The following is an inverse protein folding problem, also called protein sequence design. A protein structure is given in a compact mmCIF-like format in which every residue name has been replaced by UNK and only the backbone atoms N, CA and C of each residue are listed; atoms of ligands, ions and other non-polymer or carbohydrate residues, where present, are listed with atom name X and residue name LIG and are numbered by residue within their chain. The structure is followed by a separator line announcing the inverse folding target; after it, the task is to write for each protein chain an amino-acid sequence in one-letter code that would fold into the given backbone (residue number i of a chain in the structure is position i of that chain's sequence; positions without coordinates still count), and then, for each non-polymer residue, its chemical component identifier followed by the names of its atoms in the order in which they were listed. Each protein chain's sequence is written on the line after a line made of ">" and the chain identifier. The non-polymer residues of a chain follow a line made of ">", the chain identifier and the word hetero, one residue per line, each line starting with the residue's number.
data_IF_768408482000
#
_entry.id   IF_768408482000
#
_cell.length_a   1.000
_cell.length_b   1.000
_cell.length_c   1.000
_cell.angle_alpha   90.00
_cell.angle_beta   90.00
_cell.angle_gamma   90.00
#
_symmetry.space_group_name_H-M   'P 1'
#
loop_
_entity.id
_entity.type
_entity.pdbx_description
1 polymer ?
#
# COMPACT_ATOMS: atom_id res chain seq x y z
N UNK A 1 5.37 -8.85 -9.38
CA UNK A 1 3.96 -7.83 -9.68
C UNK A 1 3.96 -7.49 -11.28
N UNK A 2 5.06 -7.58 -11.78
CA UNK A 2 4.69 -7.38 -13.62
C UNK A 2 4.11 -8.07 -14.27
N UNK A 3 3.74 -9.80 -14.02
CA UNK A 3 2.99 -10.45 -14.57
C UNK A 3 2.11 -10.31 -14.11
N UNK A 4 1.48 -10.14 -13.00
CA UNK A 4 0.04 -10.67 -12.21
C UNK A 4 -0.26 -9.29 -13.01
N UNK A 5 0.20 -8.25 -12.99
CA UNK A 5 -1.15 -6.96 -13.41
C UNK A 5 -1.35 -7.31 -14.83
N UNK A 6 -0.01 -7.30 -16.15
CA UNK A 6 -0.69 -7.82 -17.39
C UNK A 6 -1.56 -8.84 -17.35
N UNK A 7 -1.65 -9.94 -16.41
CA UNK A 7 -3.07 -10.72 -16.65
C UNK A 7 -3.94 -10.50 -16.36
N UNK A 8 -3.98 -9.31 -15.14
CA UNK A 8 -5.21 -8.80 -15.06
C UNK A 8 -5.62 -7.57 -15.56
N UNK A 9 -5.17 -7.50 -16.78
CA UNK A 9 -5.65 -6.25 -17.84
C UNK A 9 -5.56 -4.91 -17.27
N UNK A 10 -4.87 -4.57 -16.65
CA UNK A 10 -4.72 -3.41 -15.90
C UNK A 10 -3.50 -2.44 -16.02
N UNK A 11 -3.05 -1.06 -16.26
CA UNK A 11 -2.36 -0.22 -16.49
C UNK A 11 -1.06 -0.09 -15.32
N UNK A 12 -0.83 -1.05 -14.76
CA UNK A 12 0.52 -0.79 -13.68
C UNK A 12 1.53 -2.03 -13.87
N UNK A 13 2.55 -1.69 -13.17
CA UNK A 13 3.96 -2.05 -13.45
C UNK A 13 4.08 -2.98 -12.49
N UNK A 14 5.11 -3.33 -12.15
CA UNK A 14 5.25 -4.01 -10.86
C UNK A 14 6.90 -3.64 -10.22
N UNK A 15 6.20 -3.28 -8.75
CA UNK A 15 7.40 -3.25 -7.74
C UNK A 15 6.49 -3.97 -5.98
N UNK A 16 7.67 -3.86 -5.47
CA UNK A 16 7.81 -4.92 -4.10
C UNK A 16 8.71 -4.25 -3.39
N UNK A 17 8.23 -4.24 -1.93
CA UNK A 17 9.44 -3.53 -0.99
C UNK A 17 8.54 -4.21 0.68
N UNK A 18 9.75 -3.80 1.42
CA UNK A 18 9.71 -4.33 2.89
C UNK A 18 10.58 -3.73 3.66
N UNK A 19 10.06 -4.06 4.85
CA UNK A 19 11.55 -3.85 6.22
C UNK A 19 11.49 -5.58 6.68
N UNK A 20 12.60 -6.18 6.95
CA UNK A 20 13.05 -6.98 7.19
C UNK A 20 12.98 -7.00 9.15
N UNK A 21 11.89 -7.40 9.79
CA UNK A 21 11.68 -7.19 11.16
C UNK A 21 10.41 -7.66 11.24
N UNK A 22 10.20 -8.58 12.53
CA UNK A 22 9.50 -9.55 13.14
C UNK A 22 7.90 -7.98 13.67
N UNK A 23 6.79 -8.10 13.32
CA UNK A 23 6.06 -7.09 13.98
C UNK A 23 5.46 -7.24 15.27
N UNK A 24 5.49 -8.78 15.38
CA UNK A 24 5.07 -9.46 16.59
C UNK A 24 5.98 -8.75 17.92
N UNK A 25 7.18 -8.72 17.49
CA UNK A 25 8.20 -8.29 18.48
C UNK A 25 7.99 -6.92 18.91
N UNK A 26 7.24 -6.10 18.03
CA UNK A 26 7.32 -4.10 18.17
C UNK A 26 6.01 -3.93 18.77
N UNK A 27 5.92 -3.05 19.48
CA UNK A 27 4.61 -2.24 19.68
C UNK A 27 3.83 -1.29 18.91
N UNK A 28 2.70 -1.13 18.67
CA UNK A 28 2.10 -0.49 17.77
C UNK A 28 2.38 0.98 17.23
N UNK A 29 3.48 1.49 18.63
CA UNK A 29 4.08 2.70 18.53
C UNK A 29 5.22 2.55 17.75
N UNK A 30 6.19 1.53 17.86
CA UNK A 30 7.68 0.98 17.16
C UNK A 30 7.61 1.19 15.71
N UNK A 31 5.89 0.33 15.33
CA UNK A 31 5.78 0.04 14.10
C UNK A 31 5.25 1.35 13.50
N UNK A 32 4.80 1.95 13.89
CA UNK A 32 4.29 3.36 12.96
C UNK A 32 5.39 3.75 13.04
N UNK A 33 6.37 4.51 14.04
CA UNK A 33 7.99 5.20 13.85
C UNK A 33 8.46 4.14 13.05
N UNK A 34 8.32 3.11 12.77
CA UNK A 34 9.60 2.43 11.89
C UNK A 34 8.89 2.67 10.14
N UNK A 35 7.73 2.64 10.03
CA UNK A 35 6.48 3.15 8.41
C UNK A 35 6.76 4.24 8.58
N UNK A 36 6.87 5.28 9.51
CA UNK A 36 6.78 6.90 8.86
C UNK A 36 8.44 6.50 8.43
N UNK A 37 9.82 6.33 8.79
CA UNK A 37 10.83 5.88 8.78
C UNK A 37 10.98 5.77 7.44
N UNK A 38 10.95 4.37 7.36
CA UNK A 38 10.73 3.83 5.88
C UNK A 38 10.02 4.65 4.51
N UNK A 39 8.41 5.56 5.31
CA UNK A 39 8.31 6.55 3.98
C UNK A 39 9.13 7.42 3.51
N UNK A 40 10.00 8.09 4.88
CA UNK A 40 10.50 9.06 4.69
C UNK A 40 11.96 8.94 4.15
N UNK A 41 12.10 8.09 4.02
CA UNK A 41 13.37 7.55 3.03
C UNK A 41 13.39 6.99 1.28
N UNK A 42 11.97 7.02 1.33
CA UNK A 42 11.48 5.93 0.20
C UNK A 42 10.68 7.29 -0.70
N UNK A 43 10.30 8.32 -0.47
CA UNK A 43 8.72 8.87 -0.67
C UNK A 43 9.14 9.53 -2.19
N UNK A 44 10.86 9.76 -2.37
CA UNK A 44 10.89 10.12 -3.75
C UNK A 44 11.08 9.04 -4.77
N UNK A 45 11.04 8.00 -4.55
CA UNK A 45 11.07 6.94 -5.33
C UNK A 45 9.06 6.60 -5.87
N UNK A 46 8.36 7.39 -4.97
CA UNK A 46 7.19 6.40 -4.97
C UNK A 46 6.28 8.26 -6.16
N UNK A 47 4.91 7.98 -6.25
CA UNK A 47 3.93 9.03 -6.29
C UNK A 47 2.67 8.08 -7.12
N UNK A 48 1.79 9.06 -7.64
CA UNK A 48 0.49 8.91 -7.87
C UNK A 48 0.56 7.91 -9.55
N UNK A 49 1.69 8.46 -10.37
CA UNK A 49 2.08 8.21 -11.52
C UNK A 49 3.22 7.14 -11.81
N UNK A 50 4.03 6.97 -10.48
CA UNK A 50 5.17 6.30 -10.45
C UNK A 50 5.07 4.87 -9.50
N UNK A 51 5.36 4.71 -8.62
CA UNK A 51 4.79 3.63 -7.65
C UNK A 51 4.00 4.08 -6.15
N UNK A 52 2.64 3.01 -6.40
CA UNK A 52 1.50 3.17 -5.73
C UNK A 52 1.48 1.84 -5.07
N UNK A 53 2.26 2.05 -3.17
CA UNK A 53 1.99 0.91 -2.64
C UNK A 53 0.82 0.22 -2.13
N UNK A 54 1.08 -1.10 -1.99
CA UNK A 54 -0.01 -2.36 -1.39
C UNK A 54 1.00 -2.74 -0.44
N UNK A 55 -0.51 -3.84 0.35
CA UNK A 55 -0.60 -3.25 1.70
C UNK A 55 0.11 -3.51 3.03
N UNK A 56 -0.32 -2.85 4.53
CA UNK A 56 -0.08 -2.99 5.70
C UNK A 56 0.19 -1.43 5.96
N UNK A 57 -0.49 -0.69 6.80
CA UNK A 57 -0.18 0.33 7.83
C UNK A 57 -0.73 1.51 6.51
N UNK A 58 -1.08 1.60 6.06
CA UNK A 58 -1.32 2.34 4.67
C UNK A 58 -1.85 3.98 5.19
N UNK A 59 -2.34 4.16 6.18
CA UNK A 59 -2.78 5.02 6.67
C UNK A 59 -1.64 6.28 6.99
N UNK A 60 -0.89 5.58 8.14
CA UNK A 60 0.45 6.10 8.12
C UNK A 60 1.47 6.56 7.25
N UNK A 61 1.15 5.81 6.14
CA UNK A 61 1.86 6.11 4.71
C UNK A 61 1.25 7.27 4.38
N UNK A 62 0.03 6.91 4.21
CA UNK A 62 -0.73 8.61 3.47
C UNK A 62 -0.36 9.50 4.14
N UNK A 63 -0.36 9.35 5.44
CA UNK A 63 0.07 10.91 6.70
C UNK A 63 1.26 11.13 6.46
N UNK A 64 2.34 10.00 6.88
CA UNK A 64 3.89 10.69 6.22
C UNK A 64 3.93 11.31 5.12
N UNK A 65 3.59 10.76 3.80
CA UNK A 65 3.57 10.70 2.60
C UNK A 65 3.00 12.49 2.36
N UNK A 66 2.09 12.91 2.77
CA UNK A 66 1.52 14.14 2.66
C UNK A 66 2.27 15.22 3.43
N UNK A 67 3.12 14.88 4.42
CA UNK A 67 3.91 15.72 4.73
C UNK A 67 4.93 16.71 3.31
N UNK A 68 5.40 15.96 2.61
CA UNK A 68 6.05 15.96 1.28
C UNK A 68 5.69 16.46 0.19
N UNK A 69 4.40 15.69 0.11
CA UNK A 69 4.27 15.74 -1.37
C UNK A 69 2.49 16.19 -1.40
N UNK A 70 2.21 17.06 -0.32
CA UNK A 70 0.52 17.54 -0.17
C UNK A 70 -0.45 16.70 -0.02
N UNK A 71 -1.68 16.70 0.44
CA UNK A 71 -2.55 15.55 0.83
C UNK A 71 -2.93 14.93 -1.10
N UNK A 72 -2.27 13.86 -0.94
CA UNK A 72 -2.69 12.80 -2.19
C UNK A 72 -3.06 11.55 -1.54
N UNK A 73 -4.37 11.35 -1.54
CA UNK A 73 -4.71 10.13 -0.98
C UNK A 73 -4.93 9.20 -2.51
N UNK A 74 -4.47 8.91 -3.42
CA UNK A 74 -4.23 8.14 -3.96
C UNK A 74 -2.37 7.42 -4.27
N UNK A 75 -1.74 8.12 -3.17
CA UNK A 75 -0.49 7.46 -3.46
C UNK A 75 -0.67 6.03 -3.13
N UNK A 76 -1.56 5.27 -2.17
CA UNK A 76 -1.29 4.58 -1.10
C UNK A 76 -2.51 4.01 -1.90
N UNK A 77 -2.85 2.33 -1.85
CA UNK A 77 -4.06 1.77 -1.95
C UNK A 77 -4.50 1.19 -1.00
N UNK A 78 -5.71 0.23 -0.30
CA UNK A 78 -5.74 -0.54 0.58
C UNK A 78 -5.63 -0.18 1.86
N UNK A 79 -6.22 1.67 1.74
CA UNK A 79 -6.55 2.17 2.85
C UNK A 79 -7.98 2.29 3.46
N UNK A 80 -8.52 2.61 4.63
CA UNK A 80 -9.48 2.68 5.19
C UNK A 80 -10.60 3.12 4.10
N UNK A 81 -11.70 3.00 4.77
CA UNK A 81 -12.70 3.55 3.70
C UNK A 81 -12.81 5.02 3.92
N UNK A 82 -12.85 5.78 5.39
CA UNK A 82 -13.03 6.88 5.88
C UNK A 82 -11.42 7.84 5.21
N UNK A 83 -10.89 6.81 4.93
CA UNK A 83 -9.24 7.51 4.06
C UNK A 83 -9.58 7.44 2.44
N UNK A 84 -10.73 7.58 2.17
CA UNK A 84 -11.14 7.16 0.51
C UNK A 84 -10.55 5.33 -0.17
N UNK A 85 -10.77 4.79 0.76
CA UNK A 85 -10.47 3.06 0.51
C UNK A 85 -11.31 3.15 -0.35
N UNK A 86 -11.19 1.69 -1.27
CA UNK A 86 -12.17 0.77 -2.01
C UNK A 86 -13.63 0.27 -1.23
N UNK A 87 -14.20 0.71 -1.16
CA UNK A 87 -15.33 -0.75 -0.64
C UNK A 87 -15.11 -1.83 -1.41
N UNK A 88 -15.34 -3.06 -0.82
CA UNK A 88 -14.81 -4.85 -0.84
C UNK A 88 -13.25 -4.86 -1.55
N UNK A 89 -12.81 -4.23 -0.81
CA UNK A 89 -11.01 -4.36 -1.07
C UNK A 89 -10.49 -5.18 -0.26
N UNK A 90 -10.84 -5.31 1.16
CA UNK A 90 -10.79 -7.13 2.36
C UNK A 90 -11.50 -7.52 1.61
N UNK A 91 -12.23 -7.69 1.01
CA UNK A 91 -12.90 -9.45 0.65
C UNK A 91 -12.09 -9.70 -0.90
N UNK A 92 -11.58 -8.48 -2.17
CA UNK A 92 -11.53 -8.23 -2.98
C UNK A 92 -10.46 -9.81 -3.63
N UNK A 93 -9.67 -10.59 -2.78
CA UNK A 93 -8.26 -11.11 -3.12
C UNK A 93 -9.33 -12.87 -3.23
N UNK A 94 -9.89 -12.57 -1.80
CA UNK A 94 -10.97 -14.29 -1.39
C UNK A 94 -11.92 -14.44 -2.83
N UNK A 95 -12.28 -13.16 -3.16
CA UNK A 95 -13.57 -13.40 -3.92
C UNK A 95 -12.84 -13.62 -4.91
N UNK A 96 -12.12 -13.30 -5.51
CA UNK A 96 -11.27 -13.79 -7.24
C UNK A 96 -10.61 -14.77 -6.96
N UNK A 97 -10.44 -15.68 -5.60
CA UNK A 97 -9.97 -16.79 -5.88
C UNK A 97 -11.38 -17.55 -6.04
N UNK A 98 -12.39 -17.49 -5.17
CA UNK A 98 -13.56 -17.92 -5.13
C UNK A 98 -13.94 -18.03 -6.79
N UNK A 99 -14.04 -17.33 -7.56
CA UNK A 99 -14.22 -16.79 -9.00
C UNK A 99 -13.36 -17.83 -9.79
N UNK A 100 -12.48 -17.72 -9.46
CA UNK A 100 -11.69 -18.31 -10.45
C UNK A 100 -12.11 -20.25 -10.26
N UNK A 101 -12.28 -20.58 -9.16
CA UNK A 101 -12.77 -22.24 -9.10
C UNK A 101 -13.66 -22.81 -9.20
N UNK A 102 -15.02 -21.70 -9.21
CA UNK A 102 -16.42 -22.03 -9.59
C UNK A 102 -16.74 -21.54 -11.49
#
# INVERSE_FOLDING_TARGET
>A
MTWKTAVADIPYGGAKGGIGCNPMDLTKSELERLTRVFTQKIHDLRGIHVDVPVPDRMAWILDEYSKFHWHSPVVVTGKPVDLRGSLGREAATGLGVATLIF
#
